data_IF_394194269685
#
_entry.id   IF_394194269685
#
_cell.length_a   1.000
_cell.length_b   1.000
_cell.length_c   1.000
_cell.angle_alpha   90.00
_cell.angle_beta   90.00
_cell.angle_gamma   90.00
#
_symmetry.space_group_name_H-M   'P 1'
#
loop_
_entity.id
_entity.type
_entity.pdbx_description
1 polymer ?
#
# COMPACT_ATOMS: atom_id res chain seq x y z
N UNK A 1 -1.80 10.24 13.90
CA UNK A 1 -0.83 9.29 13.67
C UNK A 1 -1.80 8.30 12.29
N UNK A 2 -2.21 7.88 11.47
CA UNK A 2 -2.56 6.99 10.82
C UNK A 2 -2.89 5.79 11.49
N UNK A 3 -3.85 4.87 11.47
CA UNK A 3 -3.75 3.46 11.45
C UNK A 3 -3.64 2.54 10.17
N UNK A 4 -2.85 2.23 10.38
CA UNK A 4 -2.33 0.45 9.25
C UNK A 4 -3.17 -0.62 9.19
N UNK A 5 -3.94 -1.28 8.67
CA UNK A 5 -4.05 -2.64 8.79
C UNK A 5 -3.73 -3.29 7.91
N UNK A 6 -3.03 -4.43 7.44
CA UNK A 6 -2.30 -5.14 6.17
C UNK A 6 -3.09 -6.58 6.65
N UNK A 7 -3.63 -6.79 5.86
CA UNK A 7 -3.83 -8.61 5.62
C UNK A 7 -3.17 -8.98 5.02
N UNK A 8 -2.63 -10.37 5.16
CA UNK A 8 -1.73 -11.42 4.46
C UNK A 8 -2.55 -12.39 3.75
N UNK A 9 -2.96 -13.16 2.32
CA UNK A 9 -3.08 -14.51 2.02
C UNK A 9 -3.04 -15.41 3.25
N UNK A 10 -2.56 -15.76 4.18
CA UNK A 10 -1.96 -16.67 4.82
C UNK A 10 -3.26 -16.66 6.28
N UNK A 11 -4.09 -15.19 6.18
CA UNK A 11 -4.89 -14.70 7.42
C UNK A 11 -4.29 -14.02 8.23
N UNK A 12 -2.77 -13.62 8.18
CA UNK A 12 -2.56 -13.22 9.16
C UNK A 12 -2.99 -11.64 9.00
N UNK A 13 -3.33 -10.80 10.39
CA UNK A 13 -3.52 -9.20 10.24
C UNK A 13 -2.32 -8.63 11.21
N UNK A 14 -1.84 -7.75 10.18
CA UNK A 14 -1.14 -6.39 11.22
C UNK A 14 -1.35 -5.08 11.09
N UNK A 15 -1.49 -4.69 12.35
CA UNK A 15 -2.06 -3.35 13.01
C UNK A 15 -1.04 -2.53 13.10
N UNK A 16 -0.75 -1.14 12.73
CA UNK A 16 0.07 -0.31 13.36
C UNK A 16 0.02 0.92 12.98
N UNK A 17 0.16 1.36 13.83
CA UNK A 17 0.08 3.37 13.86
C UNK A 17 1.54 3.95 12.89
N UNK A 18 1.07 4.51 11.84
CA UNK A 18 2.27 5.36 10.97
C UNK A 18 2.54 7.04 11.10
N UNK A 19 3.56 7.28 10.95
CA UNK A 19 3.53 9.02 11.26
C UNK A 19 2.48 8.89 9.66
N UNK A 20 2.02 10.38 9.37
CA UNK A 20 1.16 10.59 8.80
C UNK A 20 1.83 11.16 7.49
N UNK A 21 1.38 10.86 6.52
CA UNK A 21 2.65 11.06 5.21
C UNK A 21 3.26 9.89 4.86
N UNK A 22 3.24 9.04 5.73
CA UNK A 22 4.38 7.70 5.62
C UNK A 22 4.25 6.97 3.92
N UNK A 23 4.93 6.48 3.70
CA UNK A 23 5.18 5.66 3.02
C UNK A 23 5.50 4.59 3.06
N UNK A 24 4.53 3.71 3.45
CA UNK A 24 4.50 2.15 3.60
C UNK A 24 5.80 1.11 3.34
N UNK A 25 6.38 1.12 2.21
CA UNK A 25 7.24 0.87 1.05
C UNK A 25 8.62 0.82 1.80
N UNK A 26 9.22 2.65 2.28
CA UNK A 26 9.61 3.16 3.10
C UNK A 26 9.91 2.62 3.68
N UNK A 27 9.12 2.86 4.82
CA UNK A 27 8.61 1.92 6.27
C UNK A 27 9.29 0.26 6.67
N UNK A 28 8.42 -0.67 5.31
CA UNK A 28 9.14 -1.69 5.25
C UNK A 28 10.85 -1.95 5.15
N UNK A 29 11.48 -0.87 4.48
CA UNK A 29 12.67 -1.04 4.47
C UNK A 29 13.70 -0.82 5.03
N UNK A 30 13.22 0.04 5.83
CA UNK A 30 13.92 0.79 7.10
C UNK A 30 13.55 -0.71 8.30
N UNK A 31 12.27 -1.41 7.98
CA UNK A 31 12.18 -2.25 9.45
C UNK A 31 11.30 -1.85 10.12
N UNK A 32 10.32 -0.47 9.82
CA UNK A 32 9.45 -0.16 10.74
C UNK A 32 8.15 -0.58 10.41
N UNK A 33 7.51 -1.00 9.21
CA UNK A 33 6.76 -1.59 8.84
C UNK A 33 6.83 -2.97 7.96
N UNK A 34 7.62 -4.31 8.77
CA UNK A 34 8.26 -5.48 7.79
C UNK A 34 7.61 -6.39 7.12
N UNK A 35 6.16 -6.49 7.67
CA UNK A 35 5.41 -7.45 7.22
C UNK A 35 5.04 -7.20 5.29
N UNK A 36 5.07 -5.89 5.19
CA UNK A 36 4.49 -5.42 3.23
C UNK A 36 5.81 -6.21 2.35
N UNK A 37 5.10 -6.77 1.75
CA UNK A 37 6.07 -7.15 0.44
C UNK A 37 6.51 -6.23 -0.44
N UNK A 38 7.61 -6.07 -0.51
CA UNK A 38 7.82 -5.25 -1.65
C UNK A 38 9.32 -5.46 -2.88
N UNK A 39 9.29 -4.75 -3.70
CA UNK A 39 10.17 -4.55 -4.91
C UNK A 39 10.88 -3.64 -4.82
N UNK A 40 10.90 -3.33 -5.87
CA UNK A 40 11.85 -1.88 -6.83
C UNK A 40 11.14 -0.57 -5.84
N UNK A 41 10.56 -0.35 -5.10
CA UNK A 41 10.23 0.50 -4.33
C UNK A 41 9.72 1.99 -5.63
N UNK A 42 9.77 2.22 -6.54
CA UNK A 42 10.01 3.31 -7.59
C UNK A 42 8.97 2.90 -8.56
N UNK A 43 7.60 2.41 -8.75
CA UNK A 43 6.47 2.03 -9.64
C UNK A 43 6.94 1.23 -10.96
N UNK A 44 8.04 0.52 -10.67
CA UNK A 44 8.78 -0.40 -12.15
C UNK A 44 8.10 -1.74 -12.09
N UNK A 45 7.66 -2.05 -11.03
CA UNK A 45 7.36 -3.49 -10.41
C UNK A 45 5.53 -3.64 -10.22
N UNK A 46 5.16 -4.88 -9.44
CA UNK A 46 4.02 -4.86 -8.79
C UNK A 46 3.95 -5.65 -7.85
N UNK A 47 4.97 -5.89 -7.41
CA UNK A 47 5.30 -6.91 -5.98
C UNK A 47 5.08 -5.89 -4.69
N UNK A 48 4.86 -4.84 -4.44
CA UNK A 48 4.08 -4.04 -3.54
C UNK A 48 2.92 -3.72 -3.69
N UNK A 49 2.01 -4.28 -4.94
CA UNK A 49 0.66 -4.08 -4.86
C UNK A 49 -0.78 -4.68 -3.73
N UNK A 50 -1.32 -4.05 -3.65
CA UNK A 50 -1.89 -3.90 -2.55
C UNK A 50 -3.82 -4.04 -2.93
N UNK A 51 -4.49 -4.50 -2.69
CA UNK A 51 -6.02 -4.19 -2.64
C UNK A 51 -6.35 -3.05 -1.44
N UNK A 52 -7.42 -2.16 -1.74
CA UNK A 52 -7.57 -1.64 -0.62
C UNK A 52 -9.13 -2.03 -0.57
N UNK A 53 -8.96 -2.23 0.55
CA UNK A 53 -10.34 -2.52 1.62
C UNK A 53 -11.03 -1.70 2.34
N UNK A 54 -10.83 -0.23 2.89
CA UNK A 54 -11.14 0.93 3.17
C UNK A 54 -10.28 1.84 3.88
N UNK A 55 -11.11 3.44 4.10
CA UNK A 55 -9.56 4.43 3.26
C UNK A 55 -9.03 4.67 2.28
N UNK A 56 -9.80 4.31 1.22
CA UNK A 56 -9.21 4.36 0.02
C UNK A 56 -9.37 6.57 -0.58
N UNK A 57 -10.82 6.57 0.06
CA UNK A 57 -11.00 7.92 -0.56
C UNK A 57 -10.13 8.90 -0.07
N UNK A 58 -8.81 9.13 0.85
CA UNK A 58 -8.24 9.52 1.46
C UNK A 58 -6.97 9.65 0.70
N UNK A 59 -6.48 8.93 -0.24
CA UNK A 59 -5.72 8.54 -1.01
C UNK A 59 -5.65 9.47 -2.62
N UNK A 60 -4.34 9.81 -2.59
CA UNK A 60 -3.83 10.34 -3.79
C UNK A 60 -4.71 9.79 -4.95
N UNK A 61 -5.35 10.10 -6.59
CA UNK A 61 -5.49 9.66 -7.61
C UNK A 61 -4.29 8.79 -8.72
N UNK A 62 -4.83 7.50 -9.05
CA UNK A 62 -3.67 6.72 -9.46
C UNK A 62 -3.12 7.75 -10.37
N UNK A 63 -1.13 7.43 -10.02
CA UNK A 63 -0.17 7.89 -11.28
C UNK A 63 -0.47 7.23 -12.77
N UNK A 64 0.61 7.72 -13.56
CA UNK A 64 0.25 7.25 -14.63
C UNK A 64 1.26 5.44 -14.68
N UNK A 65 2.47 5.64 -13.59
CA UNK A 65 3.16 4.66 -13.29
C UNK A 65 2.09 3.39 -12.83
N UNK A 66 1.12 3.73 -11.95
CA UNK A 66 0.12 2.78 -11.54
C UNK A 66 -0.83 2.28 -12.84
N UNK A 67 -1.27 3.33 -13.82
CA UNK A 67 -1.97 3.20 -14.92
C UNK A 67 -0.93 1.80 -15.70
N UNK A 68 0.36 2.35 -15.53
CA UNK A 68 1.04 1.59 -17.02
C UNK A 68 1.21 0.43 -16.04
N UNK A 69 1.78 -0.13 -14.76
CA UNK A 69 2.07 -1.33 -14.25
C UNK A 69 0.75 -1.98 -13.70
N UNK A 70 -0.99 -1.84 -13.41
CA UNK A 70 -1.54 -2.47 -13.35
C UNK A 70 -2.75 -2.45 -13.57
N UNK A 71 -3.13 -1.18 -14.71
CA UNK A 71 -4.20 -1.19 -15.89
C UNK A 71 -5.29 -1.21 -14.92
N UNK A 72 -6.08 -2.24 -15.13
CA UNK A 72 -7.88 -2.32 -15.35
C UNK A 72 -7.92 -2.58 -13.46
N UNK A 73 -6.90 -3.22 -13.15
CA UNK A 73 -6.93 -3.68 -11.93
C UNK A 73 -6.99 -2.60 -10.67
N UNK A 74 -6.43 -1.31 -10.77
CA UNK A 74 -7.53 0.28 -10.42
C UNK A 74 -8.43 0.01 -10.18
N UNK A 75 -9.18 -0.33 -11.03
CA UNK A 75 -10.79 -0.05 -11.23
C UNK A 75 -11.30 -1.37 -10.35
N UNK A 76 -10.21 -1.93 -9.59
CA UNK A 76 -10.88 -3.09 -8.65
C UNK A 76 -10.21 -2.74 -7.84
N UNK A 77 -9.87 -1.59 -6.80
CA UNK A 77 -9.48 -1.09 -5.73
C UNK A 77 -7.89 -1.19 -5.27
N UNK A 78 -7.00 -2.39 -6.16
CA UNK A 78 -5.34 -2.16 -6.41
C UNK A 78 -4.96 -1.26 -6.67
N UNK A 79 -3.60 -0.83 -5.61
CA UNK A 79 -2.75 0.25 -5.81
C UNK A 79 -1.36 -0.35 -5.10
N UNK A 80 -0.17 0.56 -5.67
CA UNK A 80 1.18 0.12 -5.71
C UNK A 80 1.49 0.84 -4.38
N UNK A 81 1.44 -0.37 -3.13
CA UNK A 81 1.96 0.54 -1.97
C UNK A 81 3.39 1.61 -1.95
N UNK A 82 3.45 1.58 -2.95
CA UNK A 82 5.41 2.65 -3.13
C UNK A 82 4.55 3.49 -3.80
N UNK A 83 3.74 3.52 -4.31
CA UNK A 83 2.97 5.28 -5.00
C UNK A 83 2.09 5.69 -3.94
N UNK A 84 1.73 5.42 -3.00
CA UNK A 84 0.96 6.36 -2.05
C UNK A 84 1.29 6.74 -0.63
N UNK A 85 1.37 7.52 -0.32
CA UNK A 85 1.71 7.99 0.96
C UNK A 85 -0.01 8.46 1.97
N UNK A 86 0.38 8.00 3.28
CA UNK A 86 -0.58 7.35 3.50
C UNK A 86 -0.80 8.42 4.93
N UNK A 87 -2.05 9.58 5.14
CA UNK A 87 -2.75 10.74 5.56
C UNK A 87 -3.66 10.04 6.60
N UNK A 88 -4.41 9.22 6.56
CA UNK A 88 -5.34 8.54 7.24
C UNK A 88 -5.51 7.15 7.29
N UNK A 89 -5.86 7.17 8.23
CA UNK A 89 -6.39 5.42 8.41
C UNK A 89 -6.85 4.39 7.15
N UNK A 90 -5.70 3.14 7.33
CA UNK A 90 -5.99 2.36 5.90
C UNK A 90 -6.56 1.08 5.95
N UNK A 91 -7.01 0.85 5.72
CA UNK A 91 -7.47 -1.16 5.12
C UNK A 91 -6.62 -1.22 3.81
N UNK A 92 -5.80 -2.49 4.03
CA UNK A 92 -5.12 -2.72 2.87
C UNK A 92 -4.66 -4.63 2.85
N UNK A 93 -5.03 -5.47 1.73
CA UNK A 93 -4.99 -6.77 1.61
C UNK A 93 -3.71 -6.80 0.64
N UNK A 94 -2.52 -7.64 1.29
CA UNK A 94 -1.62 -8.35 0.08
C UNK A 94 -1.17 -9.68 -0.15
N UNK A 95 -0.84 -10.08 -0.99
CA UNK A 95 -0.73 -11.55 -2.02
C UNK A 95 0.13 -12.31 -1.63
#
# INVERSE_FOLDING_TARGET
MPNVKLHHNNGELYEQEVAANSNLVVLAGIKKFPHLKYGCGMGKCTKCMVTVLAGGEALAEPNWKENKMIGDKLNDGCRLACQLYISEDIEIRQE
#
